data_IF_360469054403
#
_entry.id   IF_360469054403
#
_cell.length_a   1.000
_cell.length_b   1.000
_cell.length_c   1.000
_cell.angle_alpha   90.00
_cell.angle_beta   90.00
_cell.angle_gamma   90.00
#
_symmetry.space_group_name_H-M   'P 1'
#
loop_
_entity.id
_entity.type
_entity.pdbx_description
1 polymer ?
#
# COMPACT_ATOMS: atom_id res chain seq x y z
N UNK A 1 -17.36 12.53 0.99
CA UNK A 1 -16.64 12.10 -0.04
C UNK A 1 -16.22 10.66 0.88
N UNK A 2 -15.44 11.02 2.34
CA UNK A 2 -14.22 10.42 2.71
C UNK A 2 -14.93 9.19 3.66
N UNK A 3 -16.30 9.22 3.80
CA UNK A 3 -17.35 8.61 4.80
C UNK A 3 -17.48 6.99 4.00
N UNK A 4 -17.49 7.18 2.27
CA UNK A 4 -17.93 6.10 1.55
C UNK A 4 -17.00 5.43 1.11
N UNK A 5 -15.88 5.38 1.28
CA UNK A 5 -14.43 4.85 0.84
C UNK A 5 -13.67 3.83 1.81
N UNK A 6 -13.45 2.95 1.66
CA UNK A 6 -12.50 1.97 2.58
C UNK A 6 -10.56 3.07 2.89
N UNK A 7 -10.36 2.10 3.83
CA UNK A 7 -8.69 2.77 4.69
C UNK A 7 -8.55 1.50 4.59
N UNK A 8 -6.99 1.58 3.55
CA UNK A 8 -6.04 1.08 3.63
C UNK A 8 -4.87 1.81 5.12
N UNK A 9 -4.57 0.60 5.79
CA UNK A 9 -3.82 1.12 6.99
C UNK A 9 -2.23 1.59 6.28
N UNK A 10 -1.54 1.90 7.34
CA UNK A 10 0.00 2.62 7.46
C UNK A 10 0.23 3.54 6.15
N UNK A 11 1.64 3.17 5.27
CA UNK A 11 1.32 3.36 4.38
C UNK A 11 0.84 3.61 3.22
N UNK A 12 -0.21 2.53 2.91
CA UNK A 12 -0.58 2.49 2.17
C UNK A 12 -1.93 3.37 1.85
N UNK A 13 -1.93 4.42 3.22
CA UNK A 13 -3.64 4.96 3.14
C UNK A 13 -3.38 6.22 2.07
N UNK A 14 -2.48 7.17 1.82
CA UNK A 14 -2.93 7.87 0.72
C UNK A 14 -2.86 7.39 -0.69
N UNK A 15 -2.02 6.18 -0.64
CA UNK A 15 -2.38 5.55 -2.25
C UNK A 15 -3.66 5.13 -2.78
N UNK A 16 -4.40 4.49 -1.42
CA UNK A 16 -5.61 3.69 -1.40
C UNK A 16 -6.32 5.07 -1.73
N UNK A 17 -6.55 5.71 -1.10
CA UNK A 17 -7.23 7.25 -0.87
C UNK A 17 -7.42 7.73 -2.17
N UNK A 18 -6.29 7.80 -2.91
CA UNK A 18 -5.84 8.70 -4.30
C UNK A 18 -6.51 8.06 -5.11
N UNK A 19 -6.57 6.50 -5.19
CA UNK A 19 -7.19 5.49 -6.30
C UNK A 19 -8.94 5.20 -6.18
N UNK A 20 -9.61 5.27 -4.64
CA UNK A 20 -10.80 4.96 -4.51
C UNK A 20 -11.69 6.66 -4.86
N UNK A 21 -10.56 7.76 -4.81
CA UNK A 21 -11.00 8.80 -5.01
C UNK A 21 -11.80 9.06 -6.12
N UNK A 22 -10.42 8.93 -7.07
CA UNK A 22 -10.75 8.87 -8.56
C UNK A 22 -11.74 8.15 -8.92
N UNK A 23 -11.66 6.56 -8.53
CA UNK A 23 -13.32 6.11 -8.93
C UNK A 23 -14.30 6.64 -8.17
N UNK A 24 -14.53 7.01 -7.37
CA UNK A 24 -15.59 7.03 -6.96
C UNK A 24 -16.24 8.93 -6.99
N UNK A 25 -15.38 9.62 -7.30
CA UNK A 25 -15.69 10.64 -8.21
C UNK A 25 -15.06 11.62 -9.45
N UNK A 26 -14.59 10.82 -9.98
CA UNK A 26 -13.60 11.13 -11.30
C UNK A 26 -12.80 12.69 -11.10
N UNK A 27 -11.46 12.36 -11.82
CA UNK A 27 -10.63 13.56 -12.44
C UNK A 27 -11.27 14.78 -12.00
N UNK A 28 -12.52 15.11 -12.81
CA UNK A 28 -12.64 16.45 -12.74
C UNK A 28 -13.04 16.99 -11.37
N UNK A 29 -13.78 16.25 -10.54
CA UNK A 29 -13.62 16.91 -8.87
C UNK A 29 -12.90 16.15 -8.31
N UNK A 30 -11.34 16.43 -8.82
CA UNK A 30 -9.74 16.68 -7.92
C UNK A 30 -9.08 17.28 -8.45
N UNK A 31 -8.80 18.39 -7.86
CA UNK A 31 -7.47 19.41 -7.72
C UNK A 31 -6.41 19.57 -6.89
N UNK A 32 -5.38 19.65 -7.75
CA UNK A 32 -3.98 20.24 -6.97
C UNK A 32 -4.14 21.53 -6.55
N UNK A 33 -3.29 21.92 -5.46
CA UNK A 33 -2.87 23.52 -5.19
C UNK A 33 -1.68 23.22 -4.72
N UNK A 34 -0.72 24.64 -5.06
CA UNK A 34 0.34 25.32 -5.25
C UNK A 34 0.39 25.28 -3.36
N UNK A 35 1.23 24.48 -2.93
CA UNK A 35 1.47 24.84 -1.06
C UNK A 35 2.60 25.96 -0.94
N UNK A 36 3.49 26.30 -2.07
CA UNK A 36 4.74 26.31 -2.07
C UNK A 36 6.09 25.24 -1.61
N UNK A 37 6.89 25.99 -0.63
CA UNK A 37 7.96 24.98 -0.15
C UNK A 37 6.95 24.27 1.41
N UNK A 38 7.64 23.48 1.38
CA UNK A 38 7.59 22.23 2.34
C UNK A 38 8.97 21.27 2.50
N UNK A 39 9.67 21.75 3.68
CA UNK A 39 10.69 20.94 4.36
C UNK A 39 9.97 19.50 5.02
N UNK A 40 10.50 18.09 4.87
CA UNK A 40 9.89 16.98 5.15
C UNK A 40 11.34 16.80 5.94
N UNK A 41 10.97 15.68 6.98
CA UNK A 41 12.26 15.27 8.07
C UNK A 41 12.83 13.97 6.80
N UNK A 42 14.12 14.31 6.79
CA UNK A 42 15.21 13.46 6.57
C UNK A 42 15.09 11.66 6.75
N UNK A 43 14.37 10.75 6.35
CA UNK A 43 14.14 9.52 6.55
C UNK A 43 15.37 8.36 6.11
N UNK A 44 15.65 7.86 6.64
CA UNK A 44 16.85 6.42 6.01
C UNK A 44 16.45 6.03 4.55
N UNK A 45 17.07 5.30 3.97
CA UNK A 45 16.73 4.99 2.76
C UNK A 45 16.31 3.65 3.15
N UNK A 46 16.96 2.65 4.01
CA UNK A 46 15.81 0.99 4.53
C UNK A 46 14.47 1.77 4.97
N UNK A 47 14.09 2.62 5.39
CA UNK A 47 12.47 2.84 6.03
C UNK A 47 12.17 3.26 4.59
N UNK A 48 12.55 4.36 3.69
CA UNK A 48 11.89 5.00 2.12
C UNK A 48 11.56 3.41 1.51
N UNK A 49 12.32 1.96 1.87
CA UNK A 49 12.47 0.89 0.56
C UNK A 49 11.05 0.27 1.30
N UNK A 50 10.39 -0.20 2.93
CA UNK A 50 9.15 -0.44 3.05
C UNK A 50 8.04 0.58 2.65
N UNK A 51 8.13 1.98 3.09
CA UNK A 51 7.29 2.56 2.03
C UNK A 51 6.66 2.24 0.96
N UNK A 52 7.50 2.42 0.32
CA UNK A 52 7.80 1.93 -1.27
C UNK A 52 7.03 0.72 -1.38
N UNK A 53 7.23 -0.43 -1.04
CA UNK A 53 6.25 -1.65 -0.57
C UNK A 53 5.12 -1.46 -0.05
N UNK A 54 4.65 -0.86 0.83
CA UNK A 54 3.50 -0.15 1.09
C UNK A 54 2.59 0.61 0.30
N UNK A 55 3.02 1.48 -0.72
CA UNK A 55 2.44 1.98 -1.90
C UNK A 55 2.31 1.33 -3.35
N UNK A 56 3.13 -0.06 -3.35
CA UNK A 56 3.37 -1.10 -4.62
C UNK A 56 2.11 -2.22 -3.85
N UNK A 57 1.93 -2.52 -2.82
CA UNK A 57 0.81 -3.51 -2.31
C UNK A 57 -0.40 -2.52 -2.19
N UNK A 58 -0.73 -1.73 -1.54
CA UNK A 58 -1.77 -0.91 -2.61
C UNK A 58 -2.48 -0.79 -3.88
N UNK A 59 -1.48 -0.46 -4.79
CA UNK A 59 -1.86 -0.46 -5.63
C UNK A 59 -2.47 -2.16 -6.26
N UNK A 60 -1.34 -3.28 -6.49
CA UNK A 60 -1.41 -4.49 -5.99
C UNK A 60 -2.86 -5.00 -5.74
N UNK A 61 -3.14 -4.80 -4.25
CA UNK A 61 -4.40 -4.93 -4.15
C UNK A 61 -5.86 -4.59 -4.75
N UNK A 62 -5.53 -3.30 -4.88
CA UNK A 62 -7.03 -3.14 -6.58
C UNK A 62 -6.84 -3.33 -7.57
N UNK A 63 -5.70 -3.78 -8.14
CA UNK A 63 -5.51 -4.14 -9.13
C UNK A 63 -6.15 -5.81 -9.20
N UNK A 64 -5.97 -6.16 -8.24
CA UNK A 64 -6.68 -8.15 -7.59
C UNK A 64 -7.95 -7.68 -7.98
N UNK A 65 -8.74 -6.56 -6.84
CA UNK A 65 -9.89 -6.10 -6.55
C UNK A 65 -10.81 -5.95 -8.30
N UNK A 66 -9.81 -5.22 -8.86
CA UNK A 66 -10.77 -5.02 -10.58
C UNK A 66 -10.57 -6.31 -11.30
N UNK A 67 -9.79 -7.62 -11.34
CA UNK A 67 -9.20 -8.38 -11.97
C UNK A 67 -8.41 -8.37 -13.28
N UNK A 68 -7.67 -6.89 -12.47
CA UNK A 68 -6.54 -6.67 -13.52
C UNK A 68 -4.92 -7.07 -13.31
N UNK A 69 -5.42 -7.61 -11.85
CA UNK A 69 -3.90 -8.36 -11.13
C UNK A 69 -4.52 -9.75 -10.95
N UNK A 70 -3.87 -10.94 -11.34
CA UNK A 70 -4.52 -12.27 -11.34
C UNK A 70 -3.14 -13.07 -10.42
N UNK A 71 -3.30 -13.53 -9.74
CA UNK A 71 -1.93 -14.49 -9.07
C UNK A 71 -1.75 -15.12 -10.11
N UNK A 72 -0.89 -15.59 -10.92
CA UNK A 72 -0.42 -16.65 -11.43
C UNK A 72 1.00 -16.81 -10.52
N UNK A 73 0.25 -18.23 -9.89
CA UNK A 73 1.09 -19.02 -9.48
C UNK A 73 1.49 -19.67 -10.82
N UNK A 74 3.12 -20.13 -10.61
CA UNK A 74 3.87 -21.37 -11.39
C UNK A 74 3.35 -22.19 -10.53
N UNK A 75 2.70 -23.35 -11.43
CA UNK A 75 2.51 -24.47 -11.12
C UNK A 75 3.37 -25.06 -10.66
N UNK A 76 4.30 -24.88 -11.00
CA UNK A 76 5.96 -25.92 -10.65
C UNK A 76 6.61 -25.32 -9.62
N UNK A 77 6.38 -23.98 -9.33
CA UNK A 77 6.99 -22.94 -8.47
C UNK A 77 6.70 -23.87 -7.36
N UNK A 78 7.33 -24.31 -6.14
CA UNK A 78 6.74 -24.12 -4.61
C UNK A 78 6.41 -23.23 -4.06
N UNK A 79 5.34 -23.49 -3.15
CA UNK A 79 4.57 -22.87 -2.74
C UNK A 79 5.32 -21.57 -1.63
N UNK A 80 5.62 -20.40 -1.90
CA UNK A 80 6.31 -19.96 -0.91
C UNK A 80 5.74 -19.87 -0.02
N UNK A 81 6.91 -19.84 1.23
CA UNK A 81 6.58 -20.11 2.40
C UNK A 81 6.26 -18.11 2.44
N UNK A 82 7.27 -17.06 1.58
CA UNK A 82 6.88 -15.94 1.95
C UNK A 82 5.58 -15.42 1.39
N UNK A 83 4.65 -14.65 2.05
CA UNK A 83 3.66 -14.01 1.74
C UNK A 83 3.47 -12.85 1.49
N UNK A 84 2.48 -12.42 0.49
CA UNK A 84 2.10 -10.75 -0.03
C UNK A 84 2.36 -9.49 1.04
N UNK A 85 2.59 -10.32 2.62
CA UNK A 85 2.89 -9.18 4.03
C UNK A 85 4.29 -9.00 4.38
N UNK A 86 4.99 -10.07 3.65
CA UNK A 86 6.53 -10.31 4.10
C UNK A 86 7.65 -9.74 3.28
N UNK A 87 7.85 -8.49 3.42
CA UNK A 87 9.00 -7.54 2.92
C UNK A 87 10.54 -8.21 3.38
N UNK A 88 10.77 -8.83 2.61
CA UNK A 88 12.27 -9.69 2.15
C UNK A 88 13.36 -8.24 1.77
N UNK A 89 14.45 -7.94 2.47
CA UNK A 89 15.12 -7.10 2.12
C UNK A 89 16.54 -7.32 2.62
N UNK A 90 17.00 -7.86 1.36
CA UNK A 90 18.89 -8.09 0.73
C UNK A 90 19.98 -6.87 0.83
N UNK A 91 20.40 -7.36 2.08
CA UNK A 91 21.69 -5.97 2.34
C UNK A 91 22.59 -6.33 2.64
N UNK A 92 23.97 -5.66 1.83
CA UNK A 92 25.37 -6.08 3.24
C UNK A 92 25.94 -5.29 3.75
N UNK A 93 26.61 -5.90 4.52
CA UNK A 93 26.97 -5.68 6.32
C UNK A 93 28.23 -5.52 6.09
N UNK A 94 29.39 -5.21 7.07
CA UNK A 94 30.56 -5.67 7.17
C UNK A 94 30.68 -6.88 7.73
N UNK A 95 29.31 -7.98 7.99
CA UNK A 95 29.64 -9.44 8.59
C UNK A 95 29.40 -10.13 7.34
N UNK A 96 28.93 -9.53 6.43
CA UNK A 96 28.56 -10.32 5.09
C UNK A 96 27.21 -10.27 4.58
N UNK A 97 26.67 -11.07 3.83
CA UNK A 97 25.46 -10.68 3.37
C UNK A 97 24.00 -11.27 4.19
N UNK A 98 22.98 -10.52 4.25
CA UNK A 98 22.39 -10.85 5.40
C UNK A 98 20.74 -10.60 4.66
N UNK A 99 20.05 -11.67 4.91
CA UNK A 99 18.50 -11.09 4.35
C UNK A 99 17.43 -10.71 5.59
N UNK A 100 16.93 -9.66 5.65
CA UNK A 100 16.29 -9.45 6.48
C UNK A 100 14.72 -8.91 6.81
N UNK A 101 13.84 -8.84 7.06
CA UNK A 101 12.31 -9.73 7.17
C UNK A 101 11.70 -8.51 7.76
N UNK A 102 10.40 -8.04 7.10
CA UNK A 102 9.64 -7.00 7.94
C UNK A 102 8.40 -7.60 7.73
N UNK A 103 7.64 -7.66 8.55
CA UNK A 103 5.75 -7.98 8.67
C UNK A 103 5.04 -6.52 8.24
N UNK A 104 4.58 -6.54 7.42
CA UNK A 104 3.68 -5.39 7.84
C UNK A 104 2.42 -5.85 7.24
N UNK A 105 1.30 -6.41 8.24
CA UNK A 105 -0.28 -6.27 7.56
C UNK A 105 -0.72 -5.25 7.19
N UNK A 106 -0.74 -5.67 5.39
CA UNK A 106 -2.04 -4.83 4.86
C UNK A 106 -3.53 -4.80 5.16
N UNK A 107 -3.94 -3.94 6.25
CA UNK A 107 -5.66 -4.13 6.83
C UNK A 107 -6.31 -3.35 5.83
N UNK A 108 -7.77 -3.53 5.30
CA UNK A 108 -8.41 -2.57 5.22
C UNK A 108 -9.78 -2.16 6.00
N UNK A 109 -9.41 -1.06 6.19
CA UNK A 109 -10.71 -0.58 7.13
C UNK A 109 -12.27 -0.46 6.17
N UNK A 110 -13.39 -0.77 6.54
CA UNK A 110 -14.63 -0.33 5.62
C UNK A 110 -14.66 1.10 5.52
N UNK A 111 -15.10 1.46 5.29
CA UNK A 111 -16.28 2.64 4.73
C UNK A 111 -16.56 3.33 6.19
N UNK A 112 -16.44 3.96 6.62
CA UNK A 112 -16.95 4.48 8.04
C UNK A 112 -18.45 4.80 7.96
N UNK A 113 -19.38 5.07 6.89
CA UNK A 113 -20.45 5.64 6.49
C UNK A 113 -21.26 3.91 6.85
N UNK A 114 -20.63 2.52 7.13
CA UNK A 114 -21.21 1.46 6.78
C UNK A 114 -21.35 0.85 8.40
N UNK A 115 -20.58 1.68 9.09
CA UNK A 115 -19.91 1.11 10.48
C UNK A 115 -20.86 1.85 11.07
N UNK A 116 -21.20 3.22 10.91
CA UNK A 116 -22.33 4.06 11.60
C UNK A 116 -23.32 4.03 11.35
N UNK A 117 -23.97 3.16 10.56
CA UNK A 117 -25.46 3.06 10.50
C UNK A 117 -25.83 1.68 11.29
N UNK A 118 -24.73 0.69 11.81
CA UNK A 118 -25.28 -0.49 13.08
C UNK A 118 -25.30 -0.12 14.34
N UNK A 119 -25.18 1.55 14.32
CA UNK A 119 -25.45 2.10 15.69
C UNK A 119 -26.99 2.50 15.68
#
# INVERSE_FOLDING_TARGET
FSRSIPFLTGYAVETGIMIDAYKKVGLEAMAQVDLGTRQNRHQPLRDLSRMSYAVLRAVARRMRQEGRLNQTSDPDAPVSPFQFSDYLHAVATPEGLQLQEYVEELVERPPIGEVLKVR
#
